data_IF_966387940879
#
_entry.id   IF_966387940879
#
_cell.length_a   1.000
_cell.length_b   1.000
_cell.length_c   1.000
_cell.angle_alpha   90.00
_cell.angle_beta   90.00
_cell.angle_gamma   90.00
#
_symmetry.space_group_name_H-M   'P 1'
#
loop_
_entity.id
_entity.type
_entity.pdbx_description
1 polymer ?
#
# COMPACT_ATOMS: atom_id res chain seq x y z
N UNK A 1 -21.58 4.63 13.51
CA UNK A 1 -22.42 5.12 12.37
C UNK A 1 -23.63 5.63 12.64
N UNK A 2 -24.01 6.11 11.78
CA UNK A 2 -25.48 6.89 12.43
C UNK A 2 -26.55 6.49 12.32
N UNK A 3 -27.55 6.55 13.30
CA UNK A 3 -28.74 5.26 13.43
C UNK A 3 -29.49 5.04 12.50
N UNK A 4 -29.76 6.15 11.37
CA UNK A 4 -30.63 6.15 9.93
C UNK A 4 -29.89 5.36 9.07
N UNK A 5 -28.20 4.93 9.04
CA UNK A 5 -27.44 4.36 8.06
C UNK A 5 -27.87 2.91 7.61
N UNK A 6 -29.03 2.30 8.76
CA UNK A 6 -29.15 0.93 8.01
C UNK A 6 -30.84 1.38 7.34
N UNK A 7 -31.78 2.09 7.70
CA UNK A 7 -32.64 2.22 6.69
C UNK A 7 -32.93 1.93 5.67
N UNK A 8 -32.11 2.40 5.03
CA UNK A 8 -31.95 1.96 3.66
C UNK A 8 -30.59 0.62 2.93
N UNK A 9 -31.06 -0.53 2.80
CA UNK A 9 -30.57 -1.04 2.69
C UNK A 9 -29.77 -1.47 1.74
N UNK A 10 -29.96 -0.85 0.93
CA UNK A 10 -29.17 -0.77 -0.66
C UNK A 10 -28.43 0.11 -0.81
N UNK A 11 -29.07 1.76 -0.24
CA UNK A 11 -27.83 2.59 0.00
C UNK A 11 -26.77 2.62 0.69
N UNK A 12 -27.28 1.58 2.34
CA UNK A 12 -25.78 1.31 2.96
C UNK A 12 -24.77 0.40 2.75
N UNK A 13 -25.29 -0.32 1.83
CA UNK A 13 -24.61 -1.56 0.90
C UNK A 13 -23.67 -0.74 -0.21
N UNK A 14 -23.90 0.28 -0.74
CA UNK A 14 -23.74 0.74 -1.88
C UNK A 14 -22.76 1.90 -1.18
N UNK A 15 -22.45 2.50 -0.03
CA UNK A 15 -21.45 3.44 0.49
C UNK A 15 -20.25 2.34 1.49
N UNK A 16 -20.80 1.31 1.26
CA UNK A 16 -19.94 -0.01 2.37
C UNK A 16 -18.96 -0.35 1.66
N UNK A 17 -19.60 -0.32 -0.25
CA UNK A 17 -18.86 -1.00 -1.19
C UNK A 17 -17.73 0.29 -1.52
N UNK A 18 -18.39 1.73 -1.57
CA UNK A 18 -17.41 2.72 -1.89
C UNK A 18 -16.18 2.65 -0.76
N UNK A 19 -16.89 2.64 0.59
CA UNK A 19 -15.75 2.73 2.15
C UNK A 19 -14.39 1.69 1.64
N UNK A 20 -14.62 0.53 1.25
CA UNK A 20 -14.23 -0.91 1.16
C UNK A 20 -13.33 -0.15 -0.36
N UNK A 21 -13.84 0.69 -1.86
CA UNK A 21 -12.87 0.78 -2.32
C UNK A 21 -12.06 1.85 -1.72
N UNK A 22 -12.17 2.51 -1.37
CA UNK A 22 -11.37 3.96 -1.27
C UNK A 22 -9.68 2.86 0.04
N UNK A 23 -10.51 2.57 0.85
CA UNK A 23 -9.67 1.91 1.73
C UNK A 23 -8.79 0.93 1.29
N UNK A 24 -9.12 0.36 0.43
CA UNK A 24 -8.08 -0.94 -0.02
C UNK A 24 -7.27 0.07 -1.08
N UNK A 25 -7.50 1.39 -1.34
CA UNK A 25 -6.47 1.90 -2.07
C UNK A 25 -5.44 2.91 -0.89
N UNK A 26 -6.04 2.76 -0.11
CA UNK A 26 -5.00 3.81 1.07
C UNK A 26 -4.28 2.64 1.59
N UNK A 27 -4.83 1.45 1.89
CA UNK A 27 -3.80 0.71 2.43
C UNK A 27 -3.12 -0.36 1.20
N UNK A 28 -3.23 -0.10 0.21
CA UNK A 28 -2.14 -0.67 -1.06
C UNK A 28 -1.15 0.87 -0.91
N UNK A 29 -1.18 1.94 -0.57
CA UNK A 29 -0.40 3.06 -1.02
C UNK A 29 0.15 3.38 0.49
N UNK A 30 -0.06 3.17 1.73
CA UNK A 30 0.53 2.81 2.91
C UNK A 30 1.50 2.19 2.86
N UNK A 31 1.03 0.42 2.04
CA UNK A 31 1.95 -0.59 1.53
C UNK A 31 3.10 -0.65 0.88
N UNK A 32 3.11 0.61 -0.04
CA UNK A 32 3.79 0.89 -0.87
C UNK A 32 4.99 1.86 -0.31
N UNK A 33 4.65 2.79 -0.01
CA UNK A 33 5.32 3.85 1.23
C UNK A 33 6.22 2.91 2.34
N UNK A 34 5.31 2.70 2.92
CA UNK A 34 5.90 2.19 3.65
C UNK A 34 7.31 1.01 3.12
N UNK A 35 7.12 0.24 2.05
CA UNK A 35 8.59 -0.51 1.50
C UNK A 35 9.27 0.25 1.04
N UNK A 36 9.16 1.09 -0.10
CA UNK A 36 10.45 2.30 0.31
C UNK A 36 10.89 2.93 1.06
N UNK A 37 10.45 3.15 2.26
CA UNK A 37 10.89 3.82 3.45
C UNK A 37 12.10 2.65 3.85
N UNK A 38 11.64 1.37 4.38
CA UNK A 38 12.53 -0.10 4.79
C UNK A 38 13.16 0.04 3.68
N UNK A 39 13.38 0.35 2.31
CA UNK A 39 14.22 0.04 1.39
C UNK A 39 15.63 1.05 1.65
N UNK A 40 15.39 2.57 1.75
CA UNK A 40 15.90 3.37 2.18
C UNK A 40 16.72 3.09 3.32
N UNK A 41 16.66 2.37 4.65
CA UNK A 41 16.62 2.18 5.32
C UNK A 41 17.36 1.01 5.59
N UNK A 42 17.28 0.01 4.61
CA UNK A 42 18.38 -0.96 4.28
C UNK A 42 19.48 -0.30 3.39
N UNK A 43 19.59 0.48 3.07
CA UNK A 43 19.94 1.41 1.75
C UNK A 43 21.26 1.65 2.69
N UNK A 44 20.78 2.59 3.45
CA UNK A 44 21.86 3.40 5.01
C UNK A 44 22.32 2.25 5.19
N UNK A 45 22.24 1.08 6.21
CA UNK A 45 22.66 -0.08 6.46
C UNK A 45 23.47 -0.70 5.74
N UNK A 46 23.35 -0.83 4.28
CA UNK A 46 24.29 -1.33 3.21
C UNK A 46 25.38 -0.39 3.39
N UNK A 47 25.63 1.05 3.41
CA UNK A 47 26.45 2.00 3.53
C UNK A 47 27.57 1.90 4.47
N UNK A 48 26.86 1.63 5.68
CA UNK A 48 27.46 1.65 6.76
C UNK A 48 28.02 -0.35 7.04
N UNK A 49 28.50 -0.61 5.98
CA UNK A 49 28.32 -2.15 6.09
C UNK A 49 27.81 -2.98 6.51
N UNK A 50 26.61 -3.08 6.99
CA UNK A 50 25.49 -3.36 7.74
C UNK A 50 24.49 -4.59 7.06
N UNK A 51 24.38 -4.19 5.94
CA UNK A 51 23.74 -4.89 4.95
C UNK A 51 25.02 -5.36 3.77
N UNK A 52 23.98 -6.43 2.73
CA UNK A 52 24.73 -6.59 1.66
C UNK A 52 23.96 -6.11 0.55
N UNK A 53 24.80 -5.69 -0.65
CA UNK A 53 23.90 -5.34 -2.30
C UNK A 53 23.17 -6.16 -2.50
N UNK A 54 23.09 -7.73 -2.32
CA UNK A 54 21.82 -8.57 -2.31
C UNK A 54 20.64 -8.53 -1.33
N UNK A 55 20.81 -8.36 -0.45
CA UNK A 55 20.04 -7.86 0.62
C UNK A 55 19.19 -6.58 0.03
N UNK A 56 19.87 -5.75 -0.52
CA UNK A 56 19.07 -4.09 -0.58
C UNK A 56 18.48 -4.55 -1.99
N UNK A 57 19.23 -5.24 -3.01
CA UNK A 57 18.90 -5.33 -4.40
C UNK A 57 17.12 -5.89 -4.16
N UNK A 58 16.93 -6.91 -3.18
CA UNK A 58 16.12 -7.89 -3.44
C UNK A 58 14.68 -7.12 -2.71
N UNK A 59 15.00 -6.19 -1.77
CA UNK A 59 14.35 -5.25 -1.21
C UNK A 59 13.90 -4.43 -2.30
N UNK A 60 14.87 -3.73 -3.11
CA UNK A 60 14.45 -2.67 -4.04
C UNK A 60 13.62 -3.37 -5.08
N UNK A 61 13.59 -4.45 -5.40
CA UNK A 61 13.06 -5.28 -6.46
C UNK A 61 11.57 -5.40 -5.73
N UNK A 62 11.25 -6.20 -4.99
CA UNK A 62 10.45 -6.09 -4.23
C UNK A 62 9.44 -5.07 -3.98
N UNK A 63 10.09 -4.02 -3.54
CA UNK A 63 9.17 -2.76 -3.33
C UNK A 63 8.79 -1.91 -4.83
N UNK A 64 9.57 -2.26 -5.55
CA UNK A 64 9.06 -1.82 -7.60
C UNK A 64 8.56 -2.46 -7.47
N UNK A 65 8.10 -3.87 -7.87
CA UNK A 65 6.74 -4.90 -8.14
C UNK A 65 5.30 -4.13 -7.46
N UNK A 66 5.44 -3.62 -5.90
CA UNK A 66 4.77 -3.01 -5.33
C UNK A 66 3.81 -1.56 -5.81
N UNK A 67 4.81 -1.04 -6.32
CA UNK A 67 4.79 0.44 -6.80
C UNK A 67 4.24 0.07 -8.35
N UNK A 68 5.08 -0.82 -9.07
CA UNK A 68 3.96 -1.08 -10.45
C UNK A 68 2.58 -1.68 -10.14
N UNK A 69 2.32 -2.55 -8.80
CA UNK A 69 0.94 -3.26 -8.89
C UNK A 69 0.28 -2.06 -8.81
N UNK A 70 0.54 -0.72 -7.91
CA UNK A 70 -0.57 0.59 -7.36
C UNK A 70 -0.33 1.79 -8.91
N UNK A 71 0.46 1.67 -9.73
CA UNK A 71 0.37 2.02 -10.70
C UNK A 71 -0.73 1.43 -11.70
N UNK A 72 -0.67 0.28 -11.78
CA UNK A 72 -1.75 -0.66 -13.07
C UNK A 72 -2.90 -0.81 -12.00
N UNK A 73 -2.98 -0.78 -10.73
CA UNK A 73 -4.61 -0.21 -10.00
C UNK A 73 -5.49 1.40 -10.26
N UNK A 74 -4.85 2.50 -10.41
CA UNK A 74 -4.37 3.36 -11.10
C UNK A 74 -4.99 3.98 -12.52
N UNK A 75 -4.35 2.76 -13.89
CA UNK A 75 -4.91 2.53 -14.94
C UNK A 75 -6.66 1.92 -15.35
N UNK A 76 -6.44 1.50 -13.74
CA UNK A 76 -8.69 0.47 -14.30
C UNK A 76 -9.21 1.91 -13.84
#
# INVERSE_FOLDING_TARGET
MAPDFWDDSKAAEAKLKEIKSIKTWTDDYEAVQQAVADTDVLFDFYKEGEATEAEVQAEYDATQQKVEALEFKRML
#
